data_IF_447192194152
#
_entry.id   IF_447192194152
#
_cell.length_a   1.000
_cell.length_b   1.000
_cell.length_c   1.000
_cell.angle_alpha   90.00
_cell.angle_beta   90.00
_cell.angle_gamma   90.00
#
_symmetry.space_group_name_H-M   'P 1'
#
loop_
_entity.id
_entity.type
_entity.pdbx_description
1 polymer ?
#
# COMPACT_ATOMS: atom_id res chain seq x y z
N UNK A 1 -22.90 22.84 9.05
CA UNK A 1 -22.34 21.58 9.04
C UNK A 1 -21.29 21.75 7.66
N UNK A 2 -20.20 21.82 8.11
CA UNK A 2 -19.09 21.69 6.63
C UNK A 2 -18.81 20.62 5.76
N UNK A 3 -19.05 20.01 5.16
CA UNK A 3 -18.92 18.67 4.25
C UNK A 3 -17.55 18.57 4.07
N UNK A 4 -16.62 18.22 5.11
CA UNK A 4 -15.67 17.47 4.84
C UNK A 4 -15.53 17.33 3.13
N UNK A 5 -14.71 17.99 2.47
CA UNK A 5 -14.12 17.55 0.99
C UNK A 5 -13.49 16.07 1.36
N UNK A 6 -13.49 15.06 0.82
CA UNK A 6 -12.75 13.65 0.62
C UNK A 6 -11.55 13.74 -0.15
N UNK A 7 -10.96 13.88 0.30
CA UNK A 7 -9.63 14.23 -0.33
C UNK A 7 -9.19 13.28 -1.61
N UNK A 8 -8.86 13.52 -2.69
CA UNK A 8 -8.57 12.10 -3.57
C UNK A 8 -7.36 11.66 -3.41
N UNK A 9 -7.35 10.56 -3.75
CA UNK A 9 -6.19 9.59 -3.70
C UNK A 9 -4.96 10.08 -4.39
N UNK A 10 -4.98 11.39 -5.78
CA UNK A 10 -3.46 11.87 -5.74
C UNK A 10 -3.20 13.02 -5.04
N UNK A 11 -4.57 13.58 -4.32
CA UNK A 11 -3.88 14.54 -3.78
C UNK A 11 -3.31 14.15 -2.21
N UNK A 12 -3.63 12.90 -1.83
CA UNK A 12 -3.05 12.20 -0.68
C UNK A 12 -1.67 11.57 -1.03
N UNK A 13 -1.83 11.01 -2.19
CA UNK A 13 -0.41 10.17 -2.72
C UNK A 13 0.82 11.25 -3.51
N UNK A 14 0.27 11.90 -3.51
CA UNK A 14 0.93 12.99 -5.03
C UNK A 14 1.39 12.31 -6.07
N UNK A 15 1.93 12.93 -6.95
CA UNK A 15 2.17 12.09 -8.30
C UNK A 15 3.56 12.16 -8.28
N UNK A 16 4.13 10.98 -9.01
CA UNK A 16 5.23 10.73 -9.39
C UNK A 16 5.93 11.46 -9.79
N UNK A 17 7.62 11.56 -9.63
CA UNK A 17 8.41 12.81 -10.87
C UNK A 17 8.35 12.68 -12.03
N UNK A 18 7.96 13.49 -12.69
CA UNK A 18 8.10 13.28 -14.41
C UNK A 18 9.49 12.67 -14.99
N UNK A 19 9.63 11.78 -15.41
CA UNK A 19 10.60 10.94 -16.05
C UNK A 19 11.57 11.72 -16.88
N UNK A 20 12.72 11.93 -16.44
CA UNK A 20 13.59 12.77 -17.15
C UNK A 20 14.28 12.16 -18.31
N UNK A 21 14.84 10.85 -17.60
CA UNK A 21 15.61 9.93 -19.05
C UNK A 21 14.97 8.64 -19.72
N UNK A 22 15.30 8.23 -20.57
CA UNK A 22 14.49 7.13 -21.71
C UNK A 22 14.38 6.09 -20.78
N UNK A 23 15.43 5.88 -19.94
CA UNK A 23 14.77 4.26 -19.13
C UNK A 23 13.77 5.00 -18.30
N UNK A 24 13.66 5.87 -17.40
CA UNK A 24 12.53 6.14 -16.54
C UNK A 24 10.97 6.23 -17.38
N UNK A 25 10.95 7.11 -18.49
CA UNK A 25 10.06 6.84 -19.76
C UNK A 25 9.32 5.65 -19.93
N UNK A 26 10.31 4.29 -20.05
CA UNK A 26 10.24 2.80 -20.20
C UNK A 26 9.89 2.38 -19.49
N UNK A 27 10.18 2.73 -17.94
CA UNK A 27 9.68 2.22 -16.74
C UNK A 27 8.22 2.92 -16.22
N UNK A 28 8.11 4.13 -16.89
CA UNK A 28 6.92 4.74 -16.13
C UNK A 28 5.59 4.36 -16.91
N UNK A 29 6.01 4.37 -18.42
CA UNK A 29 5.33 3.63 -19.19
C UNK A 29 5.10 2.58 -19.35
N UNK A 30 5.81 1.28 -18.48
CA UNK A 30 5.72 -0.23 -18.57
C UNK A 30 4.58 -0.11 -17.22
N UNK A 31 4.94 0.77 -16.04
CA UNK A 31 3.84 0.51 -14.75
C UNK A 31 2.32 1.00 -15.42
N UNK A 32 2.24 1.97 -16.28
CA UNK A 32 1.18 2.08 -16.69
C UNK A 32 0.07 1.12 -17.28
N UNK A 33 1.12 0.35 -18.28
CA UNK A 33 0.53 -0.49 -19.53
C UNK A 33 0.08 -1.94 -18.73
N UNK A 34 1.44 -2.45 -17.88
CA UNK A 34 1.11 -3.71 -17.13
C UNK A 34 -0.26 -2.99 -15.69
N UNK A 35 -0.05 -2.22 -15.42
CA UNK A 35 -1.34 -1.81 -14.22
C UNK A 35 -2.43 -2.16 -15.18
N UNK A 36 -3.10 -1.53 -16.21
CA UNK A 36 -4.38 -1.38 -17.04
C UNK A 36 -4.44 -2.99 -17.71
N UNK A 37 -3.54 -3.71 -18.44
CA UNK A 37 -3.67 -4.55 -19.05
C UNK A 37 -2.79 -5.89 -18.78
N UNK A 38 -2.48 -6.10 -17.71
CA UNK A 38 -1.35 -7.27 -17.16
C UNK A 38 0.06 -7.17 -18.02
N UNK A 39 0.59 -7.78 -17.46
CA UNK A 39 1.97 -8.25 -17.59
C UNK A 39 2.10 -9.07 -19.05
N UNK A 40 1.54 -10.24 -18.97
CA UNK A 40 0.86 -10.88 -20.35
C UNK A 40 1.17 -10.07 -21.71
N UNK A 41 0.08 -9.62 -21.59
CA UNK A 41 -0.33 -8.98 -22.98
C UNK A 41 0.57 -8.00 -23.44
N UNK A 42 1.14 -6.69 -22.57
CA UNK A 42 1.82 -6.27 -23.38
C UNK A 42 3.50 -5.95 -23.40
N UNK A 43 3.14 -5.97 -24.55
CA UNK A 43 4.68 -6.50 -26.10
C UNK A 43 5.92 -5.38 -25.24
N UNK A 44 6.71 -5.68 -25.79
CA UNK A 44 8.15 -4.77 -25.59
C UNK A 44 7.75 -3.54 -26.53
N UNK A 45 7.43 -3.87 -28.07
CA UNK A 45 7.22 -2.78 -28.88
C UNK A 45 6.33 -1.87 -28.24
N UNK A 46 5.27 -2.09 -27.60
CA UNK A 46 4.02 -1.13 -27.25
C UNK A 46 4.82 -0.31 -26.52
N UNK A 47 5.05 -0.73 -25.47
CA UNK A 47 5.77 0.36 -24.69
C UNK A 47 6.89 0.96 -25.05
N UNK A 48 7.97 0.68 -25.97
CA UNK A 48 8.81 1.48 -26.64
C UNK A 48 8.07 2.51 -27.29
N UNK A 49 6.92 2.08 -28.22
CA UNK A 49 6.00 3.04 -28.71
C UNK A 49 5.08 4.22 -28.02
N UNK A 50 5.00 3.79 -27.11
CA UNK A 50 3.86 4.34 -25.58
C UNK A 50 5.30 5.65 -24.92
N UNK A 51 6.26 4.91 -24.92
CA UNK A 51 7.07 5.27 -23.81
C UNK A 51 8.03 6.89 -25.14
N UNK A 52 8.07 7.05 -26.36
CA UNK A 52 8.34 7.75 -27.55
C UNK A 52 10.10 7.65 -27.51
N UNK A 53 10.24 6.23 -27.79
CA UNK A 53 11.80 6.30 -27.28
C UNK A 53 12.04 5.22 -28.85
N UNK A 54 13.32 5.07 -28.79
CA UNK A 54 13.85 3.82 -29.79
C UNK A 54 14.16 2.70 -29.24
N UNK A 55 13.88 1.97 -30.03
CA UNK A 55 14.94 0.52 -29.78
C UNK A 55 16.11 0.17 -29.17
N UNK A 56 16.86 0.93 -29.62
CA UNK A 56 18.39 1.08 -29.61
C UNK A 56 18.28 1.45 -27.67
N UNK A 57 17.19 2.63 -27.54
CA UNK A 57 16.99 3.12 -26.25
C UNK A 57 17.02 2.17 -25.32
N UNK A 58 16.11 1.80 -25.59
CA UNK A 58 15.48 0.34 -24.57
C UNK A 58 16.86 -1.01 -24.48
N UNK A 59 17.31 -1.30 -25.55
CA UNK A 59 18.33 -2.58 -25.37
C UNK A 59 19.60 -1.80 -25.22
N UNK A 60 19.47 -0.72 -24.87
CA UNK A 60 20.56 -0.10 -24.06
C UNK A 60 20.27 -0.14 -22.61
N UNK A 61 19.29 -0.07 -22.08
CA UNK A 61 18.73 0.23 -20.77
C UNK A 61 18.33 -1.80 -19.98
N UNK A 62 17.83 -2.51 -20.80
CA UNK A 62 17.24 -3.69 -20.69
C UNK A 62 17.30 -5.33 -21.39
N UNK A 63 18.01 -6.10 -21.21
CA UNK A 63 18.36 -7.31 -21.61
C UNK A 63 16.96 -7.41 -22.30
N UNK A 64 15.67 -7.53 -21.84
CA UNK A 64 14.17 -7.68 -22.62
C UNK A 64 13.09 -7.38 -21.60
N UNK A 65 12.13 -7.63 -21.96
CA UNK A 65 10.69 -7.64 -21.20
C UNK A 65 11.02 -8.31 -19.51
N UNK A 66 11.42 -9.37 -19.56
CA UNK A 66 11.83 -9.83 -17.84
C UNK A 66 12.62 -8.46 -17.32
N UNK A 67 13.42 -8.15 -17.50
CA UNK A 67 14.10 -6.97 -16.99
C UNK A 67 13.19 -6.01 -16.63
N UNK A 68 12.72 -5.34 -17.72
CA UNK A 68 11.77 -4.42 -17.65
C UNK A 68 10.26 -4.23 -16.76
N UNK A 69 9.79 -5.37 -16.66
CA UNK A 69 8.96 -6.05 -16.02
C UNK A 69 9.43 -5.70 -14.11
N UNK A 70 10.78 -6.44 -13.75
CA UNK A 70 11.23 -6.33 -12.64
C UNK A 70 11.62 -4.65 -12.40
N UNK A 71 12.16 -4.06 -13.10
CA UNK A 71 11.96 -2.94 -13.14
C UNK A 71 10.95 -1.97 -12.77
N UNK A 72 9.77 -2.23 -12.97
CA UNK A 72 8.75 -1.89 -13.64
C UNK A 72 8.18 -2.19 -11.89
N UNK A 73 8.19 -2.81 -11.25
CA UNK A 73 7.46 -3.64 -10.10
C UNK A 73 8.32 -3.14 -8.94
N UNK A 74 9.44 -3.04 -8.79
CA UNK A 74 10.05 -2.43 -7.98
C UNK A 74 10.02 -1.00 -8.08
N UNK A 75 9.83 -0.04 -9.24
CA UNK A 75 9.64 1.31 -9.28
C UNK A 75 8.56 2.16 -9.11
N UNK A 76 7.52 1.16 -8.81
CA UNK A 76 6.19 0.89 -8.35
C UNK A 76 6.23 0.93 -7.14
N UNK A 77 7.02 0.23 -6.06
CA UNK A 77 7.35 -0.14 -4.75
C UNK A 77 7.77 0.92 -4.83
N UNK A 78 8.89 1.27 -4.38
CA UNK A 78 9.26 2.20 -4.01
C UNK A 78 8.63 3.63 -3.89
N UNK A 79 7.67 4.57 -4.81
CA UNK A 79 6.53 5.39 -5.16
C UNK A 79 5.42 5.01 -4.32
N UNK A 80 4.97 3.89 -4.19
CA UNK A 80 3.66 3.19 -3.35
C UNK A 80 4.35 3.13 -1.80
N UNK A 81 5.05 2.65 -1.55
CA UNK A 81 5.57 2.57 -0.22
C UNK A 81 5.68 4.02 0.44
N UNK A 82 6.26 4.57 -0.23
CA UNK A 82 6.64 6.67 0.30
C UNK A 82 5.33 6.76 0.00
N UNK A 83 4.37 6.63 -0.73
CA UNK A 83 2.96 7.41 -0.89
C UNK A 83 1.98 7.37 0.17
N UNK A 84 1.72 5.73 0.28
CA UNK A 84 0.99 5.23 1.30
C UNK A 84 1.34 6.12 2.78
N UNK A 85 2.71 5.63 3.35
CA UNK A 85 3.60 6.03 4.36
C UNK A 85 3.01 7.55 4.43
N UNK A 86 3.10 8.79 3.54
CA UNK A 86 2.96 10.03 3.71
C UNK A 86 1.26 10.21 4.15
N UNK A 87 0.46 9.69 3.14
CA UNK A 87 -0.77 9.40 3.14
C UNK A 87 -1.37 9.00 4.62
N UNK A 88 -1.01 8.23 5.19
CA UNK A 88 -1.32 7.54 6.61
C UNK A 88 -0.79 8.58 7.36
N UNK A 89 0.54 8.85 7.71
CA UNK A 89 1.31 10.20 8.59
C UNK A 89 0.20 11.42 8.00
N UNK A 90 0.03 11.70 7.28
CA UNK A 90 -0.93 13.19 6.96
C UNK A 90 -2.09 12.84 7.62
N UNK A 91 -2.93 11.91 7.89
CA UNK A 91 -4.05 11.54 8.42
C UNK A 91 -3.79 11.05 9.86
N UNK A 92 -2.93 10.80 10.17
CA UNK A 92 -2.77 9.90 12.09
C UNK A 92 -1.48 10.59 12.65
N UNK A 93 -0.98 11.45 11.65
CA UNK A 93 0.70 11.86 12.75
C UNK A 93 1.22 10.15 13.39
N UNK A 94 1.90 10.76 13.95
CA UNK A 94 3.00 9.61 14.69
C UNK A 94 2.49 8.40 15.57
N UNK A 95 1.32 8.78 16.06
CA UNK A 95 0.14 7.83 16.47
C UNK A 95 0.23 6.03 16.15
N UNK A 96 0.39 5.26 16.44
CA UNK A 96 0.99 3.76 15.77
C UNK A 96 -0.69 3.11 15.49
N UNK A 97 -1.61 3.10 16.21
CA UNK A 97 -2.70 2.49 16.42
C UNK A 97 -3.39 3.57 15.81
N UNK A 98 -3.82 4.40 15.58
CA UNK A 98 -4.06 5.46 14.33
C UNK A 98 -3.55 5.59 13.03
N UNK A 99 -2.05 5.22 12.93
CA UNK A 99 -1.95 4.53 11.86
C UNK A 99 -2.18 3.64 10.87
N UNK A 100 -2.30 2.67 11.80
CA UNK A 100 -2.97 1.25 11.38
C UNK A 100 -4.57 1.87 11.05
N UNK A 101 -5.38 2.47 12.09
CA UNK A 101 -6.57 2.58 11.50
C UNK A 101 -6.59 3.78 9.96
N UNK A 102 -5.99 4.71 9.78
CA UNK A 102 -5.84 5.44 8.73
C UNK A 102 -5.54 4.55 7.61
N UNK A 103 -4.67 3.58 7.70
CA UNK A 103 -4.47 2.60 6.11
C UNK A 103 -5.92 2.34 5.91
N UNK A 104 -6.76 2.09 6.52
CA UNK A 104 -8.10 1.22 6.19
C UNK A 104 -9.13 2.90 5.49
N UNK A 105 -8.63 4.20 6.30
CA UNK A 105 -8.95 5.13 5.26
C UNK A 105 -8.41 5.31 3.99
N UNK A 106 -7.28 5.58 3.83
CA UNK A 106 -6.35 5.44 2.50
C UNK A 106 -7.15 4.25 1.53
N UNK A 107 -6.88 3.00 2.12
CA UNK A 107 -7.07 2.24 1.30
C UNK A 107 -8.69 2.44 0.55
N UNK A 108 -10.14 2.78 2.07
CA UNK A 108 -11.34 3.50 1.38
C UNK A 108 -11.10 4.12 0.14
N UNK A 109 -10.22 5.03 0.03
CA UNK A 109 -9.73 6.19 -0.93
C UNK A 109 -9.51 5.15 -2.24
N UNK A 110 -8.58 4.61 -2.06
CA UNK A 110 -7.98 3.87 -3.33
C UNK A 110 -9.07 3.45 -4.24
N UNK A 111 -9.88 2.38 -3.35
CA UNK A 111 -10.97 1.72 -4.17
C UNK A 111 -12.25 2.43 -4.51
N UNK A 112 -12.51 3.45 -4.18
CA UNK A 112 -13.10 4.04 -4.80
C UNK A 112 -12.59 5.35 -5.70
N UNK A 113 -11.57 5.14 -6.25
CA UNK A 113 -10.65 5.87 -6.77
C UNK A 113 -10.95 5.23 -8.33
N UNK A 114 -11.19 6.32 -9.67
CA UNK A 114 -11.64 6.08 -10.72
C UNK A 114 -11.22 5.23 -11.82
N UNK A 115 -9.32 5.02 -11.08
CA UNK A 115 -8.35 4.45 -12.04
C UNK A 115 -7.85 3.34 -11.12
N UNK A 116 -9.19 2.88 -10.16
CA UNK A 116 -8.32 1.29 -9.61
C UNK A 116 -8.61 0.21 -10.92
N UNK A 117 -7.08 -0.42 -10.85
CA UNK A 117 -7.34 -1.81 -11.61
C UNK A 117 -6.68 -2.84 -10.63
N UNK A 118 -6.54 -2.97 -9.20
CA UNK A 118 -6.62 -3.77 -8.15
C UNK A 118 -5.13 -3.44 -8.20
N UNK A 119 -4.58 -4.37 -7.57
CA UNK A 119 -2.77 -4.26 -6.94
C UNK A 119 -2.04 -4.88 -7.74
N UNK A 120 -1.51 -4.64 -8.22
CA UNK A 120 -0.05 -4.63 -9.36
C UNK A 120 0.83 -5.97 -8.84
N UNK A 121 1.01 -5.63 -7.51
CA UNK A 121 2.00 -7.19 -7.09
C UNK A 121 1.13 -8.31 -6.97
N UNK A 122 -0.39 -8.43 -6.52
CA UNK A 122 -0.99 -9.14 -6.80
C UNK A 122 -1.42 -9.95 -8.13
N UNK A 123 -0.95 -8.99 -8.96
CA UNK A 123 -1.71 -9.85 -10.68
C UNK A 123 -0.32 -9.70 -10.59
N UNK A 124 0.96 -9.20 -10.57
CA UNK A 124 2.59 -9.98 -11.00
C UNK A 124 2.55 -11.51 -10.31
N UNK A 125 2.09 -11.68 -8.93
CA UNK A 125 2.64 -12.69 -8.22
C UNK A 125 1.40 -13.88 -9.25
N UNK A 126 0.07 -13.63 -9.50
CA UNK A 126 -0.70 -14.29 -10.40
C UNK A 126 0.02 -14.67 -11.54
N UNK A 127 0.13 -13.68 -12.33
CA UNK A 127 0.59 -14.13 -13.62
C UNK A 127 2.14 -14.63 -13.68
N UNK A 128 3.26 -14.91 -12.32
CA UNK A 128 4.23 -15.54 -12.30
C UNK A 128 4.28 -16.09 -11.18
N UNK A 129 3.38 -17.57 -11.36
CA UNK A 129 3.57 -17.91 -9.93
C UNK A 129 4.65 -19.28 -9.55
N UNK A 130 5.63 -19.07 -10.73
CA UNK A 130 6.67 -19.87 -9.95
C UNK A 130 7.60 -18.95 -8.77
N UNK A 131 7.81 -19.25 -7.59
CA UNK A 131 8.23 -18.41 -6.30
C UNK A 131 9.78 -17.89 -7.05
N UNK A 132 10.38 -18.54 -7.61
CA UNK A 132 11.95 -18.20 -8.21
C UNK A 132 12.29 -17.06 -9.06
N UNK A 133 10.78 -17.04 -9.97
CA UNK A 133 10.71 -15.87 -10.98
C UNK A 133 11.23 -14.44 -10.27
N UNK A 134 11.95 -13.65 -10.74
CA UNK A 134 12.71 -12.33 -10.34
C UNK A 134 11.28 -11.08 -10.51
N UNK A 135 9.89 -11.45 -11.28
CA UNK A 135 9.01 -10.98 -11.41
C UNK A 135 8.08 -10.88 -9.82
N UNK A 136 8.07 -12.16 -9.50
CA UNK A 136 7.29 -12.64 -8.50
C UNK A 136 7.79 -12.55 -6.97
N UNK A 137 9.45 -12.64 -7.32
CA UNK A 137 9.99 -12.37 -5.97
C UNK A 137 10.28 -10.24 -5.63
N UNK A 138 10.12 -10.16 -6.64
CA UNK A 138 9.80 -8.34 -6.48
C UNK A 138 8.48 -8.05 -6.06
N UNK A 139 7.45 -8.43 -6.65
CA UNK A 139 5.96 -8.21 -5.71
C UNK A 139 6.15 -9.04 -4.56
N UNK A 140 6.45 -10.30 -4.19
CA UNK A 140 6.75 -10.57 -2.70
C UNK A 140 7.19 -9.55 -1.72
N UNK A 141 8.64 -9.56 -2.35
CA UNK A 141 9.44 -8.69 -1.28
C UNK A 141 8.55 -7.35 -0.62
N UNK A 142 7.88 -6.82 -1.62
CA UNK A 142 6.82 -5.15 -1.76
C UNK A 142 5.80 -5.85 -0.27
N UNK A 143 5.30 -7.36 -0.56
CA UNK A 143 3.86 -7.58 0.15
C UNK A 143 4.91 -8.01 1.52
N UNK A 144 5.81 -8.50 2.17
CA UNK A 144 6.98 -8.99 3.22
C UNK A 144 7.00 -7.36 3.64
N UNK A 145 7.99 -6.39 3.01
CA UNK A 145 7.98 -4.96 3.62
C UNK A 145 6.08 -4.38 4.29
N UNK A 146 5.67 -4.72 3.49
CA UNK A 146 3.96 -3.80 3.74
C UNK A 146 3.08 -4.56 5.30
N UNK A 147 3.79 -6.37 5.29
CA UNK A 147 3.17 -6.65 6.61
C UNK A 147 4.54 -6.30 7.40
N UNK A 148 6.04 -6.61 7.15
CA UNK A 148 6.64 -5.60 8.64
C UNK A 148 6.63 -4.71 9.08
N UNK A 149 5.84 -3.72 8.40
CA UNK A 149 5.25 -2.06 8.47
C UNK A 149 4.34 -2.57 10.07
N UNK A 150 3.25 -3.48 9.51
CA UNK A 150 2.77 -3.65 10.52
C UNK A 150 2.73 -3.44 11.68
N UNK A 151 3.95 -4.82 11.85
CA UNK A 151 4.90 -5.68 12.73
C UNK A 151 4.97 -4.42 13.59
N UNK A 152 6.15 -3.29 12.88
CA UNK A 152 6.69 -2.39 13.24
C UNK A 152 5.84 -1.40 13.96
N UNK A 153 4.45 -1.14 13.68
CA UNK A 153 3.68 -0.16 14.51
C UNK A 153 3.30 -0.99 15.29
N UNK A 154 2.60 -2.18 14.97
CA UNK A 154 2.13 -3.02 16.63
C UNK A 154 3.33 -3.29 17.82
N UNK A 155 4.25 -3.61 17.20
CA UNK A 155 5.52 -3.00 18.46
C UNK A 155 5.85 -1.82 18.51
N UNK A 156 5.48 -0.49 18.39
CA UNK A 156 5.80 0.68 18.71
C UNK A 156 4.38 1.21 19.89
N UNK A 157 3.66 0.33 19.53
CA UNK A 157 1.97 0.29 20.14
C UNK A 157 1.96 0.00 21.54
N UNK A 158 3.47 -0.81 21.54
CA UNK A 158 3.16 -1.66 22.54
C UNK A 158 3.04 -3.00 22.91
N UNK A 159 3.18 -3.94 21.84
CA UNK A 159 2.85 -5.53 21.25
C UNK A 159 4.05 -6.16 21.62
N UNK A 160 4.15 -6.89 22.26
CA UNK A 160 5.33 -8.13 22.66
C UNK A 160 5.28 -8.90 21.52
N UNK A 161 6.66 -9.08 20.69
CA UNK A 161 7.31 -9.89 20.14
C UNK A 161 6.00 -10.54 18.83
N UNK A 162 6.26 -11.63 19.82
CA UNK A 162 4.96 -12.29 19.17
C UNK A 162 3.90 -12.52 18.87
N UNK A 163 3.16 -11.15 20.11
CA UNK A 163 1.61 -10.69 19.47
C UNK A 163 2.01 -9.55 18.08
N UNK A 164 3.18 -9.22 18.32
CA UNK A 164 3.19 -8.14 16.93
C UNK A 164 3.17 -8.74 15.81
N UNK A 165 3.64 -10.35 15.81
CA UNK A 165 3.61 -11.26 14.47
C UNK A 165 2.66 -11.17 13.52
N UNK A 166 1.85 -12.22 14.84
CA UNK A 166 0.65 -13.01 14.84
C UNK A 166 -0.36 -11.84 14.59
N UNK A 167 -0.44 -10.61 15.09
CA UNK A 167 -1.24 -9.09 14.29
C UNK A 167 -0.94 -8.71 13.39
N UNK A 168 0.43 -8.73 12.76
CA UNK A 168 0.94 -8.11 11.13
C UNK A 168 0.09 -9.67 10.21
N UNK A 169 0.15 -10.47 10.52
CA UNK A 169 -0.17 -11.72 9.97
C UNK A 169 -1.95 -11.57 9.69
N UNK A 170 -2.67 -11.32 10.58
CA UNK A 170 -3.62 -11.12 10.84
C UNK A 170 -4.23 -9.99 10.33
N UNK A 171 -3.86 -8.77 10.87
CA UNK A 171 -3.92 -7.96 10.02
C UNK A 171 -3.71 -7.79 8.46
N UNK A 172 -2.74 -8.61 7.49
CA UNK A 172 -2.37 -8.51 6.39
C UNK A 172 -3.77 -9.59 5.56
N UNK A 173 -4.06 -10.39 6.36
CA UNK A 173 -4.98 -11.22 5.62
C UNK A 173 -5.90 -10.36 5.57
N UNK A 174 -6.82 -9.59 6.36
CA UNK A 174 -7.70 -8.68 6.82
C UNK A 174 -7.84 -7.86 5.23
N UNK A 175 -6.71 -7.49 5.04
CA UNK A 175 -6.68 -6.13 3.62
C UNK A 175 -6.38 -6.76 2.71
N UNK A 176 -5.35 -8.39 2.41
CA UNK A 176 -5.80 -8.70 1.15
C UNK A 176 -7.58 -9.47 0.98
N UNK A 177 -8.06 -10.02 2.17
CA UNK A 177 -9.15 -9.83 1.78
C UNK A 177 -10.19 -9.02 1.32
N UNK A 178 -10.03 -7.77 2.11
CA UNK A 178 -10.63 -6.70 1.53
C UNK A 178 -10.45 -6.03 -0.13
N UNK A 179 -9.01 -6.10 -0.14
CA UNK A 179 -8.74 -6.16 -1.88
C UNK A 179 -9.51 -7.26 -2.71
N UNK A 180 -9.67 -8.57 -2.41
CA UNK A 180 -10.27 -9.56 -3.18
C UNK A 180 -11.74 -9.04 -3.18
N UNK A 181 -12.22 -8.53 -2.03
CA UNK A 181 -13.72 -8.06 -2.35
C UNK A 181 -14.06 -7.03 -3.12
N UNK A 182 -12.82 -5.78 -3.06
CA UNK A 182 -13.34 -4.65 -4.16
C UNK A 182 -12.34 -5.46 -5.71
N UNK A 183 -11.96 -6.26 -6.02
CA UNK A 183 -11.54 -6.76 -7.42
C UNK A 183 -12.52 -7.74 -8.27
N UNK A 184 -12.76 -8.36 -7.24
CA UNK A 184 -13.64 -9.97 -7.08
C UNK A 184 -15.22 -9.73 -7.48
N UNK A 185 -15.61 -8.51 -6.56
CA UNK A 185 -17.24 -8.43 -6.37
C UNK A 185 -17.63 -7.22 -6.76
N UNK A 186 -16.75 -5.98 -6.85
CA UNK A 186 -17.27 -4.38 -6.69
C UNK A 186 -17.19 -3.95 -5.56
N UNK A 187 -16.74 -4.46 -4.66
CA UNK A 187 -17.24 -3.78 -3.28
C UNK A 187 -16.40 -2.59 -2.69
N UNK A 188 -16.91 -1.32 -3.15
CA UNK A 188 -16.07 -0.03 -2.85
C UNK A 188 -16.03 0.08 -1.24
N UNK A 189 -17.23 -0.53 -0.66
CA UNK A 189 -16.95 -0.10 0.85
C UNK A 189 -16.29 -1.35 1.46
N UNK A 190 -15.50 -2.15 0.94
CA UNK A 190 -14.55 -3.71 1.53
C UNK A 190 -13.67 -3.18 2.53
N UNK A 191 -13.52 -2.14 2.49
CA UNK A 191 -12.47 -1.51 3.20
C UNK A 191 -13.09 -1.06 4.66
N UNK A 192 -14.06 -0.46 5.03
CA UNK A 192 -15.34 -0.64 6.01
C UNK A 192 -15.54 -1.37 6.41
N UNK A 193 -15.66 -2.66 5.80
CA UNK A 193 -16.49 -4.27 5.81
C UNK A 193 -15.56 -4.86 7.25
N UNK A 194 -13.90 -4.61 6.68
CA UNK A 194 -12.88 -5.48 7.35
C UNK A 194 -12.74 -4.58 8.66
N UNK A 195 -13.35 -3.15 8.67
CA UNK A 195 -12.78 -1.98 9.77
C UNK A 195 -13.08 -2.58 11.16
N UNK A 196 -13.89 -3.40 11.46
CA UNK A 196 -14.59 -3.74 13.01
C UNK A 196 -13.36 -4.65 13.61
N UNK A 197 -13.33 -5.96 12.50
CA UNK A 197 -12.46 -6.75 12.50
C UNK A 197 -11.06 -6.03 13.14
N UNK A 198 -10.37 -5.12 12.33
CA UNK A 198 -9.00 -4.58 12.87
C UNK A 198 -8.76 -3.92 13.78
N UNK A 199 -10.12 -3.06 14.11
CA UNK A 199 -10.72 -2.66 15.82
C UNK A 199 -10.65 -3.74 16.57
N UNK A 200 -10.78 -4.81 16.61
CA UNK A 200 -11.32 -6.05 17.78
C UNK A 200 -9.88 -6.79 17.33
N UNK A 201 -9.01 -6.56 16.81
CA UNK A 201 -7.67 -7.14 16.43
C UNK A 201 -6.92 -6.04 17.43
N UNK A 202 -6.46 -4.94 16.86
CA UNK A 202 -5.70 -3.68 18.07
C UNK A 202 -6.14 -4.44 19.27
N UNK A 203 -7.45 -3.89 19.80
CA UNK A 203 -8.40 -4.27 21.01
C UNK A 203 -7.23 -5.64 21.58
N UNK A 204 -7.26 -6.51 20.81
CA UNK A 204 -6.72 -7.96 21.27
C UNK A 204 -5.09 -7.90 21.45
N UNK A 205 -4.82 -7.63 20.29
CA UNK A 205 -3.13 -7.58 21.04
C UNK A 205 -2.35 -6.20 21.03
N UNK A 206 -2.69 -5.05 21.50
CA UNK A 206 -2.29 -3.24 21.73
C UNK A 206 -3.36 -3.16 22.99
N UNK A 207 -3.47 -3.88 23.95
CA UNK A 207 -4.28 -3.09 25.02
C UNK A 207 -3.63 -2.15 25.70
N UNK A 208 -2.40 -2.04 26.13
CA UNK A 208 -1.50 -1.29 27.09
C UNK A 208 -2.17 0.53 26.52
N UNK A 209 -2.50 0.83 25.74
CA UNK A 209 -2.43 2.37 25.37
C UNK A 209 -3.62 3.24 25.88
N UNK A 210 -4.77 2.21 25.46
CA UNK A 210 -6.46 2.48 25.74
C UNK A 210 -6.78 2.31 27.46
N UNK A 211 -5.73 1.83 28.16
CA UNK A 211 -6.07 1.88 29.54
C UNK A 211 -5.31 3.11 29.94
N UNK A 212 -3.86 3.46 29.64
CA UNK A 212 -3.55 4.78 30.07
C UNK A 212 -4.44 6.02 30.22
N UNK A 213 -5.25 6.09 29.03
CA UNK A 213 -6.38 7.56 29.13
C UNK A 213 -7.58 7.72 29.96
N UNK A 214 -7.55 5.90 30.45
CA UNK A 214 -8.59 6.17 31.32
C UNK A 214 -8.28 6.25 33.09
N UNK A 215 -7.41 6.25 32.84
CA UNK A 215 -6.66 6.09 34.52
C UNK A 215 -5.91 7.11 34.97
N UNK A 216 -6.01 8.19 34.31
CA UNK A 216 -5.32 9.62 34.21
C UNK A 216 -6.14 10.18 35.47
N UNK A 217 -5.27 10.25 36.51
CA UNK A 217 -6.24 10.81 37.84
C UNK A 217 -7.02 12.10 37.83
N UNK A 218 -8.13 12.13 38.08
CA UNK A 218 -9.10 13.24 38.02
C UNK A 218 -7.98 14.08 39.27
N UNK A 219 -6.95 14.81 38.96
CA UNK A 219 -6.11 15.90 40.42
C UNK A 219 -7.55 17.00 40.18
N UNK A 220 -8.72 16.75 40.93
CA UNK A 220 -9.34 18.06 41.36
C UNK A 220 -8.44 18.93 42.46
N UNK A 221 -8.42 20.00 41.75
CA UNK A 221 -7.84 21.14 42.83
C UNK A 221 -8.92 21.09 44.13
N UNK A 222 -7.77 20.55 45.49
CA UNK A 222 -8.19 21.42 46.38
C UNK A 222 -7.85 22.73 46.85
N UNK A 223 -9.09 23.04 46.65
CA UNK A 223 -9.41 24.24 47.46
C UNK A 223 -8.68 24.64 48.71
N UNK A 224 -7.75 25.66 48.87
CA UNK A 224 -7.39 25.80 50.14
C UNK A 224 -8.35 27.49 50.27
N UNK A 225 -8.77 26.92 51.83
CA UNK A 225 -9.86 28.05 52.04
C UNK A 225 -9.11 28.89 53.15
#
# INVERSE_FOLDING_TARGET
>A
MLKSRTKSVSELFGLPDPPATGRERLVATAIELFYRRGFGAVGVDQVIAAAGVTKTTFYKHFEGKDDLMVAAVQRRDEWESHAWGRAVRKIAGDDPIKQLLAMLDVMDLWFNDADFQGCMFVSAAAEFPNPHDPVHQAAAAYKQRTRDHRRDLARAAGAESAAAETFADCYTALIEGALVLRQMNGRNDAARVVRPAVEQLIATYLPQRLQEKQQAPNRRLKTIG
#
